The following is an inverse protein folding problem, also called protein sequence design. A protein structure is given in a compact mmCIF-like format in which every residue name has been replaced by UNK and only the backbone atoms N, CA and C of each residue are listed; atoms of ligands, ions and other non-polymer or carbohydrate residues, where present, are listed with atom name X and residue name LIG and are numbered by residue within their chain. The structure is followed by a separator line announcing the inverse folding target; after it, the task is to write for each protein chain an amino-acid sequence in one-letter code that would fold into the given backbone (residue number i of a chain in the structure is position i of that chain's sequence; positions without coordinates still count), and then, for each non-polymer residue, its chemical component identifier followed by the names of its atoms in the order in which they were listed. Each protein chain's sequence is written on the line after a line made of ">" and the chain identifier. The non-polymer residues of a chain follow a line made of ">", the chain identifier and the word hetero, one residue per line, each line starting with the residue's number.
data_IF_559807902608
#
_entry.id   IF_559807902608
#
_cell.length_a   1.000
_cell.length_b   1.000
_cell.length_c   1.000
_cell.angle_alpha   90.00
_cell.angle_beta   90.00
_cell.angle_gamma   90.00
#
_symmetry.space_group_name_H-M   'P 1'
#
loop_
_entity.id
_entity.type
_entity.pdbx_description
1 polymer ?
#
# COMPACT_ATOMS: atom_id res chain seq x y z
N UNK A 1 -5.42 -19.35 -74.06
CA UNK A 1 -5.58 -19.59 -72.58
C UNK A 1 -4.79 -18.67 -71.47
N UNK A 2 -5.39 -18.22 -70.91
CA UNK A 2 -5.45 -17.35 -69.72
C UNK A 2 -5.68 -17.45 -68.84
N UNK A 3 -4.40 -17.83 -67.84
CA UNK A 3 -3.72 -18.56 -66.34
C UNK A 3 -4.50 -17.32 -65.37
N UNK A 4 -5.61 -17.56 -64.49
CA UNK A 4 -5.75 -16.94 -63.39
C UNK A 4 -5.15 -17.36 -62.33
N UNK A 5 -4.24 -16.54 -61.72
CA UNK A 5 -3.28 -16.92 -60.46
C UNK A 5 -4.20 -16.21 -59.28
N UNK A 6 -3.93 -17.29 -58.27
CA UNK A 6 -4.83 -17.05 -57.03
C UNK A 6 -4.55 -15.91 -56.11
N UNK A 7 -5.90 -15.08 -55.94
CA UNK A 7 -4.85 -14.26 -55.18
C UNK A 7 -4.14 -14.56 -53.39
N UNK A 8 -2.92 -14.17 -53.57
CA UNK A 8 -1.83 -14.84 -52.25
C UNK A 8 -2.70 -13.84 -50.88
N UNK A 9 -3.20 -14.73 -49.92
CA UNK A 9 -3.58 -14.86 -48.84
C UNK A 9 -2.44 -13.93 -48.11
N UNK A 10 -2.77 -12.31 -48.22
CA UNK A 10 -2.18 -11.70 -47.42
C UNK A 10 -2.52 -12.25 -45.92
N UNK A 11 -1.42 -12.80 -45.27
CA UNK A 11 -1.65 -13.35 -43.77
C UNK A 11 -1.09 -11.72 -43.11
N UNK A 12 -2.85 -11.35 -42.46
CA UNK A 12 -2.95 -10.23 -41.69
C UNK A 12 -2.38 -10.56 -40.29
N UNK A 13 -1.22 -10.61 -40.32
CA UNK A 13 0.08 -10.46 -39.07
C UNK A 13 -0.87 -9.07 -38.48
N UNK A 14 -1.74 -9.46 -37.50
CA UNK A 14 -2.06 -8.88 -36.42
C UNK A 14 -1.38 -8.45 -35.40
N UNK A 15 -0.50 -7.34 -35.47
CA UNK A 15 0.27 -6.78 -34.60
C UNK A 15 0.25 -7.43 -33.14
N UNK A 16 0.41 -8.30 -32.69
CA UNK A 16 0.54 -8.85 -31.11
C UNK A 16 0.71 -7.27 -29.92
N UNK A 17 -0.42 -6.43 -30.34
CA UNK A 17 -0.27 -4.95 -28.97
C UNK A 17 0.35 -5.33 -28.16
N UNK A 18 1.71 -4.63 -28.31
CA UNK A 18 2.47 -4.76 -27.31
C UNK A 18 1.56 -4.30 -25.99
N UNK A 19 1.70 -5.28 -25.21
CA UNK A 19 0.80 -4.36 -23.70
C UNK A 19 1.91 -3.75 -23.14
N UNK A 20 1.64 -1.84 -23.16
CA UNK A 20 2.47 -1.09 -22.63
C UNK A 20 1.57 -1.19 -21.20
N UNK A 21 2.32 -1.73 -20.53
CA UNK A 21 1.85 -2.15 -19.25
C UNK A 21 2.18 -0.65 -17.89
N UNK A 22 2.38 0.30 -18.63
CA UNK A 22 2.39 1.61 -17.92
C UNK A 22 0.69 1.68 -17.55
N UNK A 23 0.37 1.12 -16.82
CA UNK A 23 -0.92 1.37 -15.87
C UNK A 23 -0.45 2.33 -14.55
N UNK A 24 -0.62 3.32 -15.14
CA UNK A 24 -0.61 4.82 -14.54
C UNK A 24 -2.22 4.72 -13.45
N UNK A 25 -1.99 3.62 -12.34
CA UNK A 25 -3.10 4.22 -11.60
C UNK A 25 -3.45 5.29 -10.90
N UNK A 26 -4.69 5.94 -11.51
CA UNK A 26 -5.59 6.79 -10.68
C UNK A 26 -5.90 7.20 -8.86
N UNK A 27 -4.69 7.29 -8.64
CA UNK A 27 -5.08 7.33 -7.35
C UNK A 27 -5.41 8.99 -6.37
N UNK A 28 -6.04 8.95 -5.11
CA UNK A 28 -6.07 10.03 -4.73
C UNK A 28 -5.12 10.75 -3.96
N UNK A 29 -5.12 12.54 -3.81
CA UNK A 29 -4.06 12.80 -3.23
C UNK A 29 -3.94 12.32 -1.44
N UNK A 30 -4.88 11.98 -0.93
CA UNK A 30 -4.88 11.66 -0.08
C UNK A 30 -4.24 9.46 0.12
N UNK A 31 -4.73 8.90 -0.75
CA UNK A 31 -4.36 8.17 -0.81
C UNK A 31 -2.80 7.86 -1.42
N UNK A 32 -2.18 8.84 -2.43
CA UNK A 32 -0.81 8.94 -2.58
C UNK A 32 -0.35 9.20 -0.62
N UNK A 33 -0.74 10.13 0.01
CA UNK A 33 0.47 10.57 0.85
C UNK A 33 0.30 9.52 1.92
N UNK A 34 -0.98 8.45 2.18
CA UNK A 34 -0.91 7.30 2.67
C UNK A 34 0.45 6.31 2.55
N UNK A 35 -0.01 6.31 0.95
CA UNK A 35 1.13 5.11 0.66
C UNK A 35 2.70 5.70 0.75
N UNK A 36 2.65 7.13 0.59
CA UNK A 36 3.78 7.30 0.85
C UNK A 36 4.73 7.35 2.13
N UNK A 37 3.29 7.72 3.06
CA UNK A 37 3.98 7.42 4.50
C UNK A 37 4.34 5.47 4.74
N UNK A 38 3.27 4.89 4.44
CA UNK A 38 3.44 3.50 4.52
C UNK A 38 4.69 3.31 3.60
N UNK A 39 5.02 3.16 2.69
CA UNK A 39 6.73 3.23 2.02
C UNK A 39 7.80 3.34 2.74
N UNK A 40 7.67 4.95 3.87
CA UNK A 40 8.39 5.32 4.52
C UNK A 40 8.96 4.47 5.81
N UNK A 41 7.81 3.85 6.65
CA UNK A 41 7.51 2.86 7.12
C UNK A 41 8.25 1.97 6.89
N UNK A 42 7.89 1.12 5.89
CA UNK A 42 8.67 -0.16 5.34
C UNK A 42 10.15 -0.25 4.74
N UNK A 43 10.56 1.14 4.32
CA UNK A 43 12.02 1.69 4.18
C UNK A 43 12.39 1.55 5.79
N UNK A 44 11.98 2.57 6.92
CA UNK A 44 13.02 2.73 7.54
C UNK A 44 13.04 0.93 8.56
N UNK A 45 12.22 -0.20 8.88
CA UNK A 45 11.59 -1.11 9.12
C UNK A 45 12.76 -2.27 8.55
N UNK A 46 12.85 -2.13 7.05
CA UNK A 46 13.92 -2.85 6.36
C UNK A 46 15.30 -2.79 6.65
N UNK A 47 15.56 -1.08 7.00
CA UNK A 47 16.94 -0.29 7.10
C UNK A 47 17.30 -1.21 8.43
N UNK A 48 16.71 -0.94 9.63
CA UNK A 48 17.01 -1.50 10.81
C UNK A 48 17.33 -3.09 11.05
N UNK A 49 15.99 -3.59 10.38
CA UNK A 49 16.54 -5.05 9.79
C UNK A 49 17.53 -5.33 9.42
N UNK A 50 18.11 -4.71 8.49
CA UNK A 50 19.15 -5.05 7.31
C UNK A 50 20.18 -4.29 8.46
N UNK A 51 20.38 -3.55 9.05
CA UNK A 51 21.63 -3.21 9.85
C UNK A 51 21.60 -4.12 10.94
N UNK A 52 20.83 -4.78 11.66
CA UNK A 52 21.03 -6.08 12.19
C UNK A 52 21.75 -7.42 12.16
N UNK A 53 20.86 -7.33 10.34
CA UNK A 53 21.52 -8.65 9.94
C UNK A 53 23.36 -8.47 9.84
N UNK A 54 23.60 -7.23 9.32
CA UNK A 54 24.73 -7.09 8.86
C UNK A 54 25.79 -6.76 10.13
N UNK A 55 24.99 -6.60 11.82
CA UNK A 55 26.04 -6.52 12.60
C UNK A 55 26.22 -7.90 13.43
N UNK A 56 25.20 -8.43 13.09
CA UNK A 56 25.03 -10.41 13.24
C UNK A 56 26.38 -10.30 12.55
N UNK A 57 26.52 -10.23 11.46
CA UNK A 57 27.61 -11.19 10.72
C UNK A 57 28.93 -10.09 10.51
N UNK A 58 29.01 -9.09 11.95
CA UNK A 58 29.96 -8.59 12.10
C UNK A 58 30.59 -7.39 10.71
N UNK A 59 29.77 -7.20 10.42
CA UNK A 59 29.91 -6.05 8.96
C UNK A 59 29.82 -4.35 9.67
N UNK A 60 30.59 -3.76 9.13
CA UNK A 60 30.41 -2.67 9.46
C UNK A 60 29.36 -1.44 8.72
N UNK A 61 28.77 -2.10 7.57
CA UNK A 61 28.13 -1.51 6.86
C UNK A 61 27.09 -2.41 6.15
N UNK A 62 25.77 -2.31 5.76
CA UNK A 62 24.79 -2.51 5.06
C UNK A 62 25.09 -3.24 3.46
N UNK A 63 25.30 -4.35 3.23
CA UNK A 63 25.45 -4.87 2.21
C UNK A 63 24.08 -4.80 1.14
N UNK A 64 24.30 -5.22 0.13
CA UNK A 64 23.03 -5.31 -0.67
C UNK A 64 22.16 -6.58 -0.08
N UNK A 65 23.32 -7.75 0.08
CA UNK A 65 22.37 -8.64 0.28
C UNK A 65 21.65 -8.72 1.83
N UNK A 66 22.34 -8.19 2.88
CA UNK A 66 21.43 -7.65 3.96
C UNK A 66 20.32 -7.08 3.73
N UNK A 67 20.48 -6.04 3.11
CA UNK A 67 19.05 -5.17 2.18
C UNK A 67 17.53 -6.46 1.23
N UNK A 68 18.17 -7.33 0.74
CA UNK A 68 17.35 -8.19 -0.30
C UNK A 68 16.86 -9.08 0.83
N UNK A 69 17.64 -9.26 2.03
CA UNK A 69 17.13 -10.52 3.10
C UNK A 69 16.23 -10.09 3.92
N UNK A 70 16.64 -8.24 4.09
CA UNK A 70 15.44 -7.58 4.93
C UNK A 70 14.54 -7.64 4.33
N UNK A 71 14.33 -7.41 3.12
CA UNK A 71 12.87 -6.94 2.27
C UNK A 71 12.31 -8.50 2.19
N UNK A 72 12.71 -9.66 2.05
CA UNK A 72 11.84 -10.91 1.58
C UNK A 72 11.78 -11.26 2.98
N UNK A 73 12.14 -10.56 4.23
CA UNK A 73 11.58 -11.41 5.72
C UNK A 73 10.49 -10.51 6.03
N UNK A 74 10.69 -8.98 5.50
CA UNK A 74 9.66 -7.85 5.83
C UNK A 74 8.32 -8.29 5.04
N UNK A 75 8.36 -8.67 3.78
CA UNK A 75 7.48 -9.01 3.04
C UNK A 75 6.85 -10.39 3.01
N UNK A 76 7.24 -11.20 3.77
CA UNK A 76 6.82 -12.72 4.48
C UNK A 76 6.23 -12.22 5.55
N UNK A 77 6.50 -11.63 6.92
CA UNK A 77 5.68 -11.22 7.46
C UNK A 77 4.67 -10.27 6.92
N UNK A 78 4.30 -9.07 6.52
CA UNK A 78 3.44 -8.61 5.76
C UNK A 78 2.45 -9.47 4.82
N UNK A 79 2.89 -10.62 4.62
CA UNK A 79 2.03 -11.83 3.61
C UNK A 79 1.31 -12.62 4.70
N UNK A 80 1.83 -12.87 6.08
CA UNK A 80 1.41 -14.01 7.17
C UNK A 80 0.48 -12.97 8.10
N UNK A 81 0.52 -11.89 8.02
CA UNK A 81 -0.75 -11.18 8.69
C UNK A 81 -1.61 -11.22 8.18
N UNK A 82 -2.58 -12.03 9.15
CA UNK A 82 -4.09 -11.31 8.01
C UNK A 82 -4.62 -10.45 8.14
N UNK A 83 -4.88 -10.00 7.01
CA UNK A 83 -5.33 -7.98 6.55
C UNK A 83 -6.73 -7.86 7.67
N UNK A 84 -6.55 -7.34 8.76
CA UNK A 84 -7.15 -7.13 10.07
C UNK A 84 -8.18 -5.85 9.14
N UNK A 85 -9.63 -6.55 8.06
CA UNK A 85 -10.11 -5.71 7.47
C UNK A 85 -11.05 -5.03 8.93
N UNK A 86 -10.47 -4.24 9.57
CA UNK A 86 -11.21 -3.10 9.83
C UNK A 86 -11.98 -1.92 9.17
N UNK A 87 -13.49 -2.32 9.17
CA UNK A 87 -13.95 -1.18 8.87
C UNK A 87 -13.42 0.28 9.14
N UNK A 88 -13.26 0.91 7.68
CA UNK A 88 -12.66 1.95 7.71
C UNK A 88 -13.95 2.86 8.05
N UNK A 89 -14.01 3.32 9.58
CA UNK A 89 -15.42 3.72 10.12
C UNK A 89 -14.85 5.38 9.99
N UNK A 90 -15.61 6.17 8.96
CA UNK A 90 -15.09 7.30 8.23
C UNK A 90 -16.38 7.79 9.34
N UNK A 91 -15.61 8.62 10.81
CA UNK A 91 -16.02 9.31 11.39
C UNK A 91 -16.35 10.54 11.22
N UNK A 92 -17.68 10.78 10.73
CA UNK A 92 -17.92 12.03 10.17
C UNK A 92 -17.98 12.99 10.86
N UNK A 93 -16.90 14.52 10.65
CA UNK A 93 -16.44 15.21 11.24
C UNK A 93 -17.54 16.11 10.89
N UNK A 94 -18.33 15.90 11.93
CA UNK A 94 -19.74 17.53 11.98
C UNK A 94 -19.34 18.09 12.89
N UNK A 95 -18.52 19.22 12.38
CA UNK A 95 -18.15 20.90 13.04
C UNK A 95 -19.25 21.71 12.73
N UNK A 96 -19.33 21.93 14.73
CA UNK A 96 -19.90 23.53 15.34
C UNK A 96 -21.12 24.01 15.48
N UNK A 97 -21.26 24.03 16.88
CA UNK A 97 -21.97 25.38 17.60
C UNK A 97 -22.23 24.55 19.53
N UNK A 98 -21.13 25.57 20.12
CA UNK A 98 -21.56 26.46 21.17
C UNK A 98 -22.81 26.81 21.60
N UNK A 99 -22.48 26.91 22.89
CA UNK A 99 -23.27 27.58 23.94
C UNK A 99 -25.15 27.23 24.52
N UNK A 100 -25.58 26.94 25.31
CA UNK A 100 -26.45 27.83 26.31
C UNK A 100 -25.99 26.69 27.34
N UNK A 101 -25.61 28.00 28.42
CA UNK A 101 -25.65 27.25 29.69
C UNK A 101 -26.82 27.16 30.53
N UNK A 102 -27.20 26.25 31.59
CA UNK A 102 -28.16 26.29 32.75
C UNK A 102 -28.15 25.24 33.77
N UNK A 103 -27.71 26.38 34.85
CA UNK A 103 -27.62 25.33 36.27
C UNK A 103 -28.26 24.92 36.97
N UNK A 104 -28.65 23.79 37.18
CA UNK A 104 -29.38 22.99 38.54
C UNK A 104 -29.14 22.26 39.07
N UNK A 105 -28.59 22.09 40.06
CA UNK A 105 -28.85 20.97 41.41
C UNK A 105 -29.26 19.79 40.96
N UNK A 106 -29.21 18.92 41.71
CA UNK A 106 -30.03 18.05 41.87
C UNK A 106 -28.91 16.34 42.64
N UNK A 107 -28.56 16.13 43.50
CA UNK A 107 -28.52 15.52 44.64
C UNK A 107 -28.45 13.33 44.65
N UNK A 108 -27.37 13.53 44.93
CA UNK A 108 -27.35 12.09 45.57
C UNK A 108 -28.25 11.17 45.81
N UNK A 109 -28.17 9.53 45.78
CA UNK A 109 -28.65 8.97 46.69
C UNK A 109 -27.69 7.27 46.29
N UNK A 110 -27.40 6.70 47.59
CA UNK A 110 -27.06 5.49 47.87
C UNK A 110 -27.75 4.35 47.65
N UNK A 111 -27.86 3.37 47.24
CA UNK A 111 -28.61 2.02 47.73
C UNK A 111 -28.54 1.05 47.01
N UNK A 112 -28.05 -0.18 47.47
CA UNK A 112 -27.47 -1.13 48.37
C UNK A 112 -27.26 -2.27 48.04
#
# INVERSE_FOLDING_TARGET
>A
MHRKNPPRQARNRRARGKRNINLSYIISRKAEAILSSVLADILEESFEDARNLAENAGNSSVTREDMERSLRNLCLRLSTVPAHNAPIDTHADDNNKDFAASSKVGRTRKHR
#
